data_IF_601747774992
#
_entry.id   IF_601747774992
#
_cell.length_a   1.000
_cell.length_b   1.000
_cell.length_c   1.000
_cell.angle_alpha   90.00
_cell.angle_beta   90.00
_cell.angle_gamma   90.00
#
_symmetry.space_group_name_H-M   'P 1'
#
loop_
_entity.id
_entity.type
_entity.pdbx_description
1 polymer ?
#
# COMPACT_ATOMS: atom_id res chain seq x y z
N UNK A 1 -14.29 6.36 13.85
CA UNK A 1 -13.46 6.07 13.14
C UNK A 1 -13.47 7.19 11.37
N UNK A 2 -12.40 7.21 10.72
CA UNK A 2 -12.39 7.43 9.81
C UNK A 2 -12.79 6.65 8.21
N UNK A 3 -13.07 7.00 7.25
CA UNK A 3 -13.23 6.12 5.87
C UNK A 3 -12.17 5.52 5.59
N UNK A 4 -11.04 6.50 5.97
CA UNK A 4 -9.29 6.53 5.29
C UNK A 4 -8.86 5.11 6.30
N UNK A 5 -8.94 5.52 7.93
CA UNK A 5 -8.51 4.55 8.61
C UNK A 5 -8.72 3.23 8.90
N UNK A 6 -10.24 2.65 8.41
CA UNK A 6 -11.30 1.55 7.96
C UNK A 6 -10.69 0.88 6.67
N UNK A 7 -10.00 1.86 5.51
CA UNK A 7 -9.86 0.91 4.66
C UNK A 7 -8.60 0.59 4.77
N UNK A 8 -7.18 1.77 5.30
CA UNK A 8 -6.08 0.72 5.51
C UNK A 8 -6.03 -0.29 6.08
N UNK A 9 -7.04 -0.42 7.45
CA UNK A 9 -6.89 -1.91 8.25
C UNK A 9 -7.40 -2.48 7.60
N UNK A 10 -8.85 -2.34 6.72
CA UNK A 10 -8.93 -3.76 5.69
C UNK A 10 -8.10 -3.78 4.47
N UNK A 11 -7.29 -3.57 3.83
CA UNK A 11 -6.58 -3.40 2.71
C UNK A 11 -5.19 -4.15 3.06
N UNK A 12 -4.78 -3.78 4.24
CA UNK A 12 -3.08 -4.15 4.34
C UNK A 12 -3.79 -5.61 5.43
N UNK A 13 -5.05 -5.94 5.96
CA UNK A 13 -5.42 -6.93 6.76
C UNK A 13 -5.31 -7.81 5.52
N UNK A 14 -5.91 -7.57 4.29
CA UNK A 14 -6.28 -8.76 3.13
C UNK A 14 -4.56 -8.59 2.64
N UNK A 15 -4.03 -7.72 2.50
CA UNK A 15 -2.63 -8.36 1.95
C UNK A 15 -1.54 -9.35 2.76
N UNK A 16 -2.10 -8.92 3.89
CA UNK A 16 -1.38 -10.39 5.26
C UNK A 16 -2.06 -11.40 4.87
N UNK A 17 -3.61 -11.71 4.55
CA UNK A 17 -4.24 -12.36 4.67
C UNK A 17 -3.75 -13.68 3.45
N UNK A 18 -3.68 -12.89 2.35
CA UNK A 18 -3.49 -13.19 0.91
C UNK A 18 -4.80 -13.06 -0.07
N UNK A 19 -5.71 -12.60 0.52
CA UNK A 19 -6.95 -12.02 0.12
C UNK A 19 -7.08 -11.63 -0.66
N UNK A 20 -7.09 -12.35 -2.09
CA UNK A 20 -7.03 -12.10 -3.65
C UNK A 20 -8.46 -11.28 -3.94
N UNK A 21 -9.73 -12.11 -3.16
CA UNK A 21 -10.98 -11.48 -3.59
C UNK A 21 -10.97 -10.37 -3.03
N UNK A 22 -10.78 -10.09 -1.42
CA UNK A 22 -11.06 -8.73 -0.77
C UNK A 22 -10.27 -8.00 -1.30
N UNK A 23 -8.73 -8.06 -1.73
CA UNK A 23 -8.05 -6.93 -2.60
C UNK A 23 -8.79 -6.43 -3.89
N UNK A 24 -9.19 -7.25 -4.81
CA UNK A 24 -10.00 -6.47 -5.43
C UNK A 24 -11.32 -6.14 -5.33
N UNK A 25 -12.18 -6.55 -4.41
CA UNK A 25 -13.04 -5.86 -3.68
C UNK A 25 -12.77 -4.17 -3.08
N UNK A 26 -11.64 -4.03 -2.58
CA UNK A 26 -11.30 -3.05 -1.98
C UNK A 26 -10.61 -1.73 -3.14
N UNK A 27 -10.77 -2.33 -4.17
CA UNK A 27 -9.48 -1.88 -5.02
C UNK A 27 -11.00 -1.07 -6.33
N UNK A 28 -10.64 -0.17 -7.24
CA UNK A 28 -11.13 0.39 -8.44
C UNK A 28 -10.66 -0.64 -9.45
N UNK A 29 -11.29 -1.12 -10.15
CA UNK A 29 -11.18 -2.11 -10.80
C UNK A 29 -9.33 -1.46 -12.43
N UNK A 30 -9.82 -0.13 -12.02
CA UNK A 30 -8.97 0.40 -13.21
C UNK A 30 -8.02 1.58 -11.99
N UNK A 31 -7.79 0.69 -10.96
CA UNK A 31 -6.98 1.26 -9.67
C UNK A 31 -5.34 1.78 -10.67
N UNK A 32 -4.69 2.75 -10.12
CA UNK A 32 -3.47 3.00 -10.80
C UNK A 32 -2.65 2.93 -9.56
N UNK A 33 -1.40 2.37 -9.61
CA UNK A 33 -0.52 1.75 -8.47
C UNK A 33 1.01 2.24 -8.92
N UNK A 34 1.36 3.19 -8.25
CA UNK A 34 2.38 3.75 -9.04
C UNK A 34 3.62 3.47 -7.92
N UNK A 35 5.07 2.84 -8.68
CA UNK A 35 6.26 2.78 -7.79
C UNK A 35 7.33 3.80 -8.09
N UNK A 36 8.34 4.02 -8.16
CA UNK A 36 9.32 4.90 -8.55
C UNK A 36 9.55 4.98 -9.66
N UNK A 37 9.45 4.16 -10.50
CA UNK A 37 10.04 3.58 -11.69
C UNK A 37 8.59 3.40 -12.94
N UNK A 38 7.87 2.72 -12.32
CA UNK A 38 6.57 2.73 -13.33
C UNK A 38 5.00 2.64 -12.85
N UNK A 39 4.56 2.84 -13.75
CA UNK A 39 2.93 2.88 -13.15
C UNK A 39 2.38 1.65 -13.85
N UNK A 40 0.89 1.14 -13.15
CA UNK A 40 0.38 0.01 -13.80
C UNK A 40 -1.12 0.20 -13.42
N UNK A 41 -2.15 -0.23 -14.09
CA UNK A 41 -3.21 -0.49 -14.13
C UNK A 41 -3.98 -1.17 -13.88
N UNK A 42 -4.97 -1.18 -12.75
CA UNK A 42 -5.58 -3.02 -12.16
C UNK A 42 -4.88 -2.85 -10.58
N UNK A 43 -6.06 -3.67 -9.99
CA UNK A 43 -5.62 -4.58 -8.89
C UNK A 43 -4.71 -5.45 -8.64
N UNK A 44 -3.80 -6.05 -9.89
CA UNK A 44 -3.28 -7.19 -9.53
C UNK A 44 -1.89 -6.78 -9.89
N UNK A 45 -1.79 -5.38 -9.75
CA UNK A 45 -0.36 -4.75 -9.27
C UNK A 45 0.13 -4.56 -8.43
N UNK A 46 -1.11 -4.59 -7.18
CA UNK A 46 -1.00 -4.60 -5.88
C UNK A 46 -0.66 -6.22 -5.48
N UNK A 47 -1.68 -7.53 -5.74
CA UNK A 47 -1.47 -8.80 -5.90
C UNK A 47 -0.39 -9.36 -6.22
N UNK A 48 0.48 -9.01 -7.34
CA UNK A 48 2.07 -8.65 -7.90
C UNK A 48 3.04 -8.76 -7.03
N UNK A 49 3.02 -7.18 -6.28
CA UNK A 49 3.72 -6.98 -5.21
C UNK A 49 3.37 -8.01 -3.98
N UNK A 50 2.66 -8.39 -3.86
CA UNK A 50 2.40 -9.09 -2.66
C UNK A 50 3.31 -10.67 -2.72
N UNK A 51 2.63 -11.26 -4.15
CA UNK A 51 3.26 -12.08 -4.38
C UNK A 51 5.14 -12.34 -5.29
N UNK A 52 5.26 -11.32 -5.36
CA UNK A 52 6.78 -10.98 -5.02
C UNK A 52 7.06 -11.15 -3.94
N UNK A 53 6.66 -10.69 -2.84
CA UNK A 53 7.39 -10.50 -1.52
C UNK A 53 7.34 -12.08 -0.63
N UNK A 54 6.46 -12.28 -1.28
CA UNK A 54 6.21 -14.16 -0.65
C UNK A 54 7.23 -15.27 -1.62
N UNK A 55 7.46 -14.79 -2.98
CA UNK A 55 8.65 -15.70 -3.39
C UNK A 55 9.91 -14.82 -3.10
N UNK A 56 10.38 -14.01 -2.55
CA UNK A 56 11.67 -13.55 -1.86
C UNK A 56 11.57 -13.72 -0.28
N UNK A 57 10.63 -13.47 0.29
CA UNK A 57 10.94 -13.66 1.42
C UNK A 57 9.95 -15.22 2.49
N UNK A 58 10.43 -15.15 3.16
CA UNK A 58 9.76 -16.07 3.99
C UNK A 58 9.10 -15.57 5.28
N UNK A 59 7.57 -15.69 5.44
CA UNK A 59 6.91 -14.78 6.24
C UNK A 59 6.90 -13.10 6.28
N UNK A 60 6.60 -12.98 5.24
CA UNK A 60 6.42 -11.35 4.48
C UNK A 60 5.38 -11.29 5.07
N UNK A 61 4.91 -10.23 5.89
CA UNK A 61 4.48 -9.52 6.40
C UNK A 61 4.62 -8.05 6.11
N UNK A 62 3.28 -7.11 6.14
CA UNK A 62 3.41 -5.61 6.15
C UNK A 62 2.65 -5.31 7.90
N UNK A 63 3.00 -4.51 8.81
CA UNK A 63 2.70 -4.14 9.79
C UNK A 63 2.74 -2.53 9.27
N UNK A 64 0.94 -2.29 10.33
CA UNK A 64 0.55 -1.14 9.80
C UNK A 64 0.91 0.04 11.35
N UNK A 65 1.72 0.98 10.71
CA UNK A 65 2.48 1.82 11.87
C UNK A 65 1.68 3.20 12.12
N UNK A 66 1.38 3.65 10.85
CA UNK A 66 0.59 4.94 10.95
C UNK A 66 -0.47 5.29 10.16
N UNK A 67 -1.67 5.60 10.07
CA UNK A 67 -2.50 6.00 9.38
C UNK A 67 -2.86 7.58 9.50
N UNK A 68 -2.68 8.32 8.74
CA UNK A 68 -3.38 9.70 8.60
C UNK A 68 -4.04 10.38 7.47
N UNK A 69 -4.76 10.98 7.68
CA UNK A 69 -5.94 11.59 6.07
C UNK A 69 -5.63 12.32 6.34
N UNK A 70 -5.20 13.12 4.89
CA UNK A 70 -4.29 14.29 4.42
C UNK A 70 -4.72 14.94 3.27
N UNK A 71 -5.35 16.23 3.26
CA UNK A 71 -5.89 16.63 1.94
C UNK A 71 -6.43 15.92 1.23
N UNK A 72 -7.23 14.85 1.41
CA UNK A 72 -8.35 13.95 0.89
C UNK A 72 -7.85 13.09 0.20
N UNK A 73 -6.69 12.40 0.74
CA UNK A 73 -5.42 11.04 0.95
C UNK A 73 -5.39 10.14 2.05
N UNK A 74 -4.71 9.43 2.24
CA UNK A 74 -4.54 8.57 3.21
C UNK A 74 -3.37 7.82 3.16
N UNK A 75 -2.82 8.64 4.24
CA UNK A 75 -1.47 8.15 4.25
C UNK A 75 -0.81 7.30 5.20
N UNK A 76 -0.14 6.61 4.36
CA UNK A 76 -0.01 5.20 5.28
C UNK A 76 1.42 5.10 5.79
N UNK A 77 1.81 4.99 6.87
CA UNK A 77 3.50 4.59 7.09
C UNK A 77 3.02 2.66 7.47
N UNK A 78 4.31 2.37 6.84
CA UNK A 78 4.51 0.66 7.35
C UNK A 78 5.47 -0.35 7.27
N UNK A 79 5.53 -1.21 7.65
CA UNK A 79 7.25 -1.70 7.95
C UNK A 79 6.67 -3.24 7.33
N UNK A 80 7.33 -3.18 6.30
CA UNK A 80 7.52 -4.67 5.25
C UNK A 80 8.48 -5.60 6.36
N UNK A 81 8.42 -6.57 6.71
CA UNK A 81 9.11 -7.45 7.49
C UNK A 81 9.12 -9.13 6.67
N UNK A 82 10.22 -9.60 6.69
CA UNK A 82 10.43 -10.62 6.10
C UNK A 82 11.68 -11.64 6.02
N UNK A 83 12.12 -12.76 6.10
CA UNK A 83 13.44 -12.84 5.66
C UNK A 83 13.62 -13.82 4.59
N UNK A 84 14.75 -13.30 4.25
CA UNK A 84 15.49 -13.65 2.90
C UNK A 84 15.27 -15.44 2.38
N UNK A 85 14.74 -15.76 1.78
CA UNK A 85 14.79 -17.19 1.16
C UNK A 85 16.02 -17.98 0.90
N UNK A 86 17.19 -16.66 0.13
CA UNK A 86 18.34 -17.12 -0.39
C UNK A 86 19.49 -16.50 1.07
N UNK A 87 19.38 -15.97 1.80
CA UNK A 87 20.76 -15.36 2.52
C UNK A 87 19.51 -15.79 4.00
N UNK A 88 18.66 -16.20 4.47
CA UNK A 88 18.01 -16.17 6.01
C UNK A 88 18.15 -15.30 7.09
N UNK A 89 18.66 -13.84 6.17
CA UNK A 89 18.59 -12.75 7.02
C UNK A 89 17.26 -12.11 7.23
N UNK A 90 17.11 -11.52 8.02
CA UNK A 90 16.15 -11.14 8.55
C UNK A 90 15.86 -9.31 7.81
N UNK A 91 14.77 -8.85 7.37
CA UNK A 91 14.60 -7.28 6.47
C UNK A 91 13.43 -6.80 7.10
N UNK A 92 13.52 -5.69 7.31
CA UNK A 92 12.57 -4.85 7.44
C UNK A 92 12.85 -3.60 7.11
N UNK A 93 11.82 -3.36 6.19
CA UNK A 93 11.79 -2.07 5.46
C UNK A 93 10.85 -1.00 5.78
N UNK A 94 10.73 0.42 6.10
CA UNK A 94 9.86 1.37 6.22
C UNK A 94 9.34 1.78 4.74
N UNK A 95 8.02 1.43 4.36
CA UNK A 95 7.36 2.29 3.17
C UNK A 95 6.35 3.03 3.25
N UNK A 96 5.94 4.03 3.03
CA UNK A 96 4.85 5.19 3.41
C UNK A 96 4.18 5.18 1.57
N UNK A 97 2.67 5.06 1.90
CA UNK A 97 1.68 4.65 0.60
C UNK A 97 0.57 5.79 0.90
N UNK A 98 0.68 6.54 -0.34
CA UNK A 98 -0.48 7.01 -0.27
C UNK A 98 -1.65 6.41 -1.47
N UNK A 99 -2.72 6.84 -1.02
CA UNK A 99 -3.99 6.15 -1.19
C UNK A 99 -4.96 7.52 -1.66
N UNK A 100 -5.50 7.60 -2.60
CA UNK A 100 -6.55 7.88 -3.31
C UNK A 100 -7.78 7.56 -3.24
N UNK A 101 -8.75 7.81 -2.47
CA UNK A 101 -10.33 6.76 -2.82
C UNK A 101 -11.10 7.66 -3.07
N UNK A 102 -12.49 6.49 -3.75
CA UNK A 102 -13.83 6.94 -3.99
C UNK A 102 -14.62 5.60 -3.55
N UNK A 103 -15.50 6.18 -2.81
CA UNK A 103 -16.41 5.29 -3.01
C UNK A 103 -15.99 4.34 -1.96
N UNK A 104 -15.01 4.55 -0.74
CA UNK A 104 -14.78 3.52 0.10
C UNK A 104 -13.60 2.41 -0.96
N UNK A 105 -13.00 3.05 -1.99
CA UNK A 105 -12.53 2.32 -2.75
C UNK A 105 -11.17 2.69 -3.47
N UNK A 106 -9.67 2.14 -3.19
CA UNK A 106 -8.66 2.52 -3.46
C UNK A 106 -8.86 2.65 -5.08
N UNK A 107 -8.90 3.97 -5.83
CA UNK A 107 -8.24 4.58 -6.83
C UNK A 107 -7.19 4.88 -7.54
N UNK A 108 -6.29 5.32 -6.23
CA UNK A 108 -4.51 5.24 -6.68
C UNK A 108 -4.35 4.38 -5.50
N UNK A 109 -2.63 4.58 -5.83
CA UNK A 109 -1.89 3.95 -4.91
C UNK A 109 -0.28 4.31 -5.52
N UNK A 110 0.68 5.11 -4.65
CA UNK A 110 1.74 5.83 -4.79
C UNK A 110 2.53 5.84 -3.48
N UNK A 111 3.73 4.57 -4.04
CA UNK A 111 5.13 4.68 -2.49
C UNK A 111 5.96 4.99 -2.92
N UNK A 112 6.65 6.00 -1.64
CA UNK A 112 7.57 6.73 -1.11
C UNK A 112 8.07 5.93 0.04
N UNK A 113 9.46 6.16 -0.05
CA UNK A 113 10.66 6.12 1.34
C UNK A 113 10.59 7.25 1.94
N UNK A 114 10.09 8.34 1.92
CA UNK A 114 9.73 9.71 2.49
C UNK A 114 8.44 10.64 2.73
N UNK A 115 8.60 10.43 4.04
CA UNK A 115 7.29 10.88 4.63
C UNK A 115 7.12 11.83 4.16
N UNK A 116 7.70 13.15 3.82
CA UNK A 116 7.43 14.84 3.38
C UNK A 116 7.61 14.24 2.00
N UNK A 117 8.04 13.63 1.26
CA UNK A 117 8.12 13.63 -0.08
C UNK A 117 6.24 12.86 -0.30
N UNK A 118 5.87 12.32 0.09
CA UNK A 118 4.29 11.18 0.36
C UNK A 118 3.44 12.65 1.10
N UNK A 119 3.63 13.39 1.82
CA UNK A 119 2.80 14.49 1.99
C UNK A 119 2.83 15.47 1.13
N UNK A 120 4.08 16.15 0.36
CA UNK A 120 3.66 16.93 -0.57
C UNK A 120 3.07 16.67 -1.15
N UNK A 121 3.51 15.23 -2.30
CA UNK A 121 2.32 14.23 -3.38
C UNK A 121 0.82 14.36 -2.73
N UNK A 122 0.18 14.14 -1.26
CA UNK A 122 -1.00 14.02 -1.07
C UNK A 122 -1.59 15.36 -1.17
N UNK A 123 -1.04 16.68 -0.99
CA UNK A 123 -1.08 17.86 -0.78
C UNK A 123 -0.86 18.84 -2.08
N UNK A 124 -0.22 18.37 -3.08
CA UNK A 124 -0.38 18.89 -4.56
C UNK A 124 -1.60 18.15 -5.40
N UNK A 125 -1.63 16.84 -4.66
CA UNK A 125 -2.73 16.20 -5.82
C UNK A 125 -4.15 16.81 -5.57
N UNK A 126 -4.38 16.87 -3.71
CA UNK A 126 -5.63 17.42 -3.43
C UNK A 126 -5.87 19.01 -4.13
N UNK A 127 -4.66 19.94 -4.52
CA UNK A 127 -4.69 21.27 -5.11
C UNK A 127 -5.00 21.61 -6.72
N UNK A 128 -4.89 20.21 -7.07
CA UNK A 128 -4.97 20.63 -8.38
C UNK A 128 -6.54 20.21 -9.06
#
# INVERSE_FOLDING_TARGET
MSQGSDFAARIYAAINARDRAAIKALTAPDIVVKTTVEAYRGPEALIEWMDEGDDAFEDFTVDLLEVEELAGHVVVSMRQRGRGKASGAEVANHLIHVWALRDGRGISLQSFSDREDAVRHARRSAGG
#
